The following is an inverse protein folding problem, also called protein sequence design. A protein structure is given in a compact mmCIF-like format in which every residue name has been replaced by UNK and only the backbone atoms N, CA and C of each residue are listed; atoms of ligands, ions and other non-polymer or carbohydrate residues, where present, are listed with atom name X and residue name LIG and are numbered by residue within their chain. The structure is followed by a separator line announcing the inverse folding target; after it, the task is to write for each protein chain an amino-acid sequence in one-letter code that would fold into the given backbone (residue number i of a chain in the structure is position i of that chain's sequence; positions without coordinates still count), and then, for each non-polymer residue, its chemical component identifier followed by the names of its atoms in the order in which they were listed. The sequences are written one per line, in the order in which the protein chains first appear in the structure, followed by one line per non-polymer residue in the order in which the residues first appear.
data_IF_433898703242
#
_entry.id   IF_433898703242
#
_cell.length_a   1.000
_cell.length_b   1.000
_cell.length_c   1.000
_cell.angle_alpha   90.00
_cell.angle_beta   90.00
_cell.angle_gamma   90.00
#
_symmetry.space_group_name_H-M   'P 1'
#
loop_
_entity.id
_entity.type
_entity.pdbx_description
1 polymer ?
#
# COMPACT_ATOMS: atom_id res chain seq x y z
N UNK A 1 7.47 -0.53 -13.12
CA UNK A 1 6.59 -0.72 -12.07
C UNK A 1 7.06 -1.86 -11.19
N UNK A 2 7.42 -1.13 -9.75
CA UNK A 2 8.34 -2.15 -8.50
C UNK A 2 7.48 -2.76 -7.76
N UNK A 3 7.64 -4.11 -7.86
CA UNK A 3 6.51 -4.94 -7.29
C UNK A 3 5.32 -5.48 -6.27
N UNK A 4 4.56 -5.83 -6.44
CA UNK A 4 4.10 -6.74 -5.30
C UNK A 4 5.32 -7.71 -4.50
N UNK A 5 5.67 -7.10 -3.51
CA UNK A 5 7.20 -8.16 -3.31
C UNK A 5 6.01 -8.85 -1.73
N UNK A 6 6.31 -10.30 -1.87
CA UNK A 6 5.30 -11.37 -1.59
C UNK A 6 4.98 -12.36 -2.34
N UNK A 7 5.58 -12.41 -3.67
CA UNK A 7 4.57 -13.85 -3.95
C UNK A 7 5.55 -15.29 -3.58
N UNK A 8 4.28 -15.25 -2.76
CA UNK A 8 4.08 -16.50 -1.96
C UNK A 8 3.75 -17.66 -3.12
N UNK A 9 3.67 -18.51 -3.08
CA UNK A 9 3.39 -19.77 -3.95
C UNK A 9 1.72 -19.97 -4.10
N UNK A 10 0.90 -18.89 -4.47
CA UNK A 10 -0.53 -19.08 -4.45
C UNK A 10 -1.12 -18.72 -6.03
N UNK A 11 0.09 -18.40 -6.50
CA UNK A 11 -0.94 -17.37 -7.76
C UNK A 11 -1.68 -18.02 -8.92
N UNK A 12 -1.96 -19.84 -7.77
CA UNK A 12 -3.44 -20.75 -8.54
C UNK A 12 -4.38 -20.54 -7.53
N UNK A 13 -4.41 -19.70 -6.31
CA UNK A 13 -5.52 -19.84 -5.74
C UNK A 13 -6.24 -18.27 -5.93
N UNK A 14 -5.62 -17.47 -6.44
CA UNK A 14 -6.50 -16.36 -6.59
C UNK A 14 -6.06 -15.65 -7.68
N UNK A 15 -7.13 -14.98 -8.60
CA UNK A 15 -6.65 -14.20 -9.88
C UNK A 15 -6.34 -12.40 -9.29
N UNK A 16 -5.54 -11.97 -9.31
CA UNK A 16 -4.98 -10.57 -9.61
C UNK A 16 -4.87 -9.79 -10.65
N UNK A 17 -5.65 -8.89 -10.80
CA UNK A 17 -5.59 -8.06 -11.95
C UNK A 17 -5.95 -6.26 -11.54
N UNK A 18 -4.71 -5.89 -12.27
CA UNK A 18 -4.12 -4.29 -12.11
C UNK A 18 -4.62 -3.21 -13.46
N UNK A 19 -5.27 -2.09 -13.41
CA UNK A 19 -5.33 -1.61 -13.89
C UNK A 19 -4.84 0.49 -14.33
N UNK A 20 -5.03 0.80 -14.82
CA UNK A 20 -4.80 2.64 -14.77
C UNK A 20 -6.35 2.97 -14.61
N UNK A 21 -5.90 4.00 -14.36
CA UNK A 21 -7.26 5.09 -13.93
C UNK A 21 -7.51 5.67 -14.73
N UNK A 22 -8.96 6.49 -15.11
CA UNK A 22 -8.75 7.51 -16.29
C UNK A 22 -8.13 8.85 -15.21
N UNK A 23 -7.58 9.46 -16.87
CA UNK A 23 -6.52 10.90 -15.70
C UNK A 23 -7.44 11.83 -14.87
N UNK A 24 -8.72 11.66 -14.88
CA UNK A 24 -9.09 12.82 -13.70
C UNK A 24 -8.55 12.11 -12.27
N UNK A 25 -8.88 10.54 -12.00
CA UNK A 25 -8.94 9.56 -11.32
C UNK A 25 -7.07 9.20 -10.98
N UNK A 26 -6.41 9.48 -12.04
CA UNK A 26 -4.96 9.35 -11.83
C UNK A 26 -4.29 10.62 -11.36
N UNK A 27 -4.79 11.48 -10.63
CA UNK A 27 -4.68 12.57 -9.98
C UNK A 27 -4.24 12.02 -8.71
N UNK A 28 -5.18 11.27 -7.89
CA UNK A 28 -5.30 10.33 -6.20
C UNK A 28 -4.97 9.56 -6.25
N UNK A 29 -5.40 8.49 -7.61
CA UNK A 29 -4.75 7.26 -7.38
C UNK A 29 -3.72 6.46 -8.16
N UNK A 30 -3.39 5.54 -7.77
CA UNK A 30 -1.90 5.06 -8.23
C UNK A 30 -2.53 4.13 -9.56
N UNK A 31 -3.29 3.06 -9.25
CA UNK A 31 -3.86 2.13 -9.73
C UNK A 31 -5.36 1.50 -9.45
N UNK A 32 -6.33 0.71 -9.82
CA UNK A 32 -7.42 0.14 -9.71
C UNK A 32 -6.41 -1.45 -9.52
N UNK A 33 -7.18 -1.86 -8.63
CA UNK A 33 -6.99 -3.40 -8.41
C UNK A 33 -8.07 -4.53 -8.19
N UNK A 34 -7.89 -5.65 -8.41
CA UNK A 34 -9.02 -6.60 -7.91
C UNK A 34 -8.15 -8.15 -7.60
N UNK A 35 -8.56 -8.62 -6.65
CA UNK A 35 -8.43 -10.12 -5.82
C UNK A 35 -9.77 -11.01 -6.06
N UNK A 36 -9.65 -11.73 -6.62
CA UNK A 36 -10.73 -13.07 -6.77
C UNK A 36 -10.75 -14.28 -6.58
N UNK A 37 -11.51 -15.20 -5.75
CA UNK A 37 -11.00 -16.34 -5.33
C UNK A 37 -12.33 -17.44 -5.11
N UNK A 38 -11.89 -18.59 -5.41
CA UNK A 38 -12.86 -19.76 -4.91
C UNK A 38 -12.19 -20.96 -3.99
N UNK A 39 -12.09 -20.34 -2.72
CA UNK A 39 -11.81 -21.82 -2.08
C UNK A 39 -13.11 -22.36 -1.15
N UNK A 40 -14.06 -22.48 -1.67
CA UNK A 40 -14.83 -23.31 -1.58
C UNK A 40 -14.66 -24.95 -1.24
N UNK A 41 -14.79 -25.91 -0.38
CA UNK A 41 -14.19 -27.07 -0.09
C UNK A 41 -12.62 -26.83 0.18
N UNK A 42 -11.61 -26.10 0.42
CA UNK A 42 -10.83 -25.95 0.57
C UNK A 42 -10.29 -25.62 2.11
N UNK A 43 -9.23 -25.37 2.46
CA UNK A 43 -8.64 -25.03 4.05
C UNK A 43 -8.81 -23.21 3.74
N UNK A 44 -9.04 -22.61 4.47
CA UNK A 44 -8.46 -20.86 4.93
C UNK A 44 -6.80 -20.68 4.46
N UNK A 45 -6.72 -19.94 3.51
CA UNK A 45 -5.36 -19.87 3.23
C UNK A 45 -4.83 -17.88 3.69
N UNK A 46 -3.91 -18.19 4.53
CA UNK A 46 -3.66 -16.71 4.53
C UNK A 46 -2.83 -16.03 3.76
N UNK A 47 -3.00 -15.17 3.84
CA UNK A 47 -2.52 -14.17 2.71
C UNK A 47 -1.83 -13.43 3.28
N UNK A 48 -0.26 -12.94 3.02
CA UNK A 48 0.56 -11.88 3.66
C UNK A 48 0.84 -10.71 2.04
N UNK A 49 0.47 -9.07 2.75
CA UNK A 49 0.33 -8.22 1.73
C UNK A 49 1.47 -7.09 2.23
N UNK A 50 2.40 -7.06 1.44
CA UNK A 50 3.32 -5.80 1.64
C UNK A 50 2.83 -4.69 1.37
N UNK A 51 2.33 -3.74 2.13
CA UNK A 51 1.86 -2.57 2.15
C UNK A 51 2.86 -1.37 1.72
N UNK A 52 2.12 -0.25 0.99
CA UNK A 52 2.99 0.88 0.66
C UNK A 52 2.40 2.17 1.47
N UNK A 53 3.24 3.44 1.82
CA UNK A 53 2.50 4.02 2.22
C UNK A 53 1.00 4.52 1.61
N UNK A 54 0.20 3.86 1.42
CA UNK A 54 -1.35 4.07 0.49
C UNK A 54 -2.43 4.09 1.57
N UNK A 55 -3.21 4.57 0.95
CA UNK A 55 -4.55 4.73 1.64
C UNK A 55 -5.40 3.40 0.85
N UNK A 56 -6.62 2.73 0.54
CA UNK A 56 -6.57 1.76 -0.09
C UNK A 56 -8.89 2.16 0.34
N UNK A 57 -9.25 2.01 -0.77
CA UNK A 57 -11.43 2.25 -0.48
C UNK A 57 -11.16 1.20 -1.82
N UNK A 58 -11.95 -0.03 -1.22
CA UNK A 58 -12.13 -1.04 -1.42
C UNK A 58 -13.70 -1.28 -1.33
N UNK A 59 -14.13 -2.21 -2.36
CA UNK A 59 -15.74 -3.08 -2.40
C UNK A 59 -15.60 -4.01 -2.03
N UNK A 60 -15.94 -5.01 -1.22
CA UNK A 60 -15.63 -6.58 -1.28
C UNK A 60 -16.70 -6.94 -0.65
N UNK A 61 -16.98 -8.18 -1.77
CA UNK A 61 -17.78 -8.70 -0.93
C UNK A 61 -17.61 -10.87 -1.28
N UNK A 62 -18.36 -11.86 -0.76
CA UNK A 62 -18.16 -13.12 -1.46
C UNK A 62 -19.33 -13.98 0.01
N UNK A 63 -19.20 -15.12 0.17
CA UNK A 63 -19.68 -16.19 0.64
C UNK A 63 -19.11 -16.46 2.34
N UNK A 64 -18.02 -15.86 2.29
CA UNK A 64 -17.53 -15.71 3.98
C UNK A 64 -18.01 -15.16 5.07
N UNK A 65 -18.94 -14.25 4.32
CA UNK A 65 -20.12 -13.12 5.03
C UNK A 65 -19.32 -12.17 6.16
N UNK A 66 -18.36 -12.36 6.80
CA UNK A 66 -17.57 -10.88 7.67
C UNK A 66 -16.33 -11.22 7.15
N UNK A 67 -15.43 -9.94 6.55
CA UNK A 67 -14.17 -9.83 6.30
C UNK A 67 -13.90 -8.35 7.28
N UNK A 68 -12.69 -8.79 7.69
CA UNK A 68 -11.91 -6.81 8.65
C UNK A 68 -13.28 -6.95 9.74
N UNK A 69 -13.85 -7.43 10.20
CA UNK A 69 -14.70 -7.71 11.37
C UNK A 69 -16.06 -6.83 10.35
N UNK A 70 -16.50 -6.50 9.05
CA UNK A 70 -17.35 -5.88 8.43
C UNK A 70 -18.42 -6.89 7.81
N UNK A 71 -19.74 -7.25 7.95
CA UNK A 71 -20.25 -8.03 7.21
C UNK A 71 -20.52 -7.88 5.55
N UNK A 72 -20.36 -8.35 4.89
CA UNK A 72 -20.18 -8.70 2.69
C UNK A 72 -21.69 -8.43 2.09
N UNK A 73 -21.78 -7.64 1.71
CA UNK A 73 -20.60 -7.04 0.73
C UNK A 73 -20.35 -5.76 2.25
N UNK A 74 -18.94 -4.96 1.26
CA UNK A 74 -18.86 -3.99 2.30
C UNK A 74 -18.13 -3.26 1.82
N UNK A 75 -18.42 -1.71 1.67
CA UNK A 75 -17.65 -0.46 1.16
C UNK A 75 -16.18 -0.14 2.09
N UNK A 76 -15.22 -0.36 2.26
CA UNK A 76 -14.09 0.29 3.24
C UNK A 76 -12.88 1.00 3.01
N UNK A 77 -12.89 2.02 3.96
CA UNK A 77 -11.56 2.45 3.61
C UNK A 77 -10.72 1.53 4.64
N UNK A 78 -9.14 1.22 3.93
CA UNK A 78 -8.11 0.83 4.79
C UNK A 78 -6.87 1.84 5.35
N UNK A 79 -6.20 2.11 5.88
CA UNK A 79 -5.76 3.21 6.28
C UNK A 79 -4.64 2.52 5.50
N UNK A 80 -3.12 3.54 5.99
CA UNK A 80 -1.57 2.91 5.67
C UNK A 80 -1.64 1.97 7.27
N UNK A 81 -1.17 0.83 6.59
CA UNK A 81 -0.66 -0.39 7.41
C UNK A 81 0.86 -0.09 7.60
N UNK A 82 0.78 -0.07 9.01
CA UNK A 82 2.17 0.28 9.43
C UNK A 82 3.22 -1.19 9.43
N UNK A 83 2.64 -2.15 9.66
CA UNK A 83 3.33 -3.08 9.84
C UNK A 83 2.76 -4.36 8.74
N UNK A 84 3.08 -5.77 8.76
CA UNK A 84 2.64 -6.98 7.66
C UNK A 84 0.65 -7.26 7.69
N UNK A 85 0.45 -6.49 6.79
CA UNK A 85 -1.23 -7.02 6.57
C UNK A 85 -1.28 -8.49 6.07
N UNK A 86 -1.72 -8.91 7.15
CA UNK A 86 -2.70 -10.49 6.74
C UNK A 86 -3.90 -10.68 6.69
N UNK A 87 -4.56 -11.07 5.96
CA UNK A 87 -5.89 -11.46 5.69
C UNK A 87 -6.09 -13.29 5.30
N UNK A 88 -7.18 -13.58 5.89
CA UNK A 88 -7.21 -15.00 5.67
C UNK A 88 -8.43 -14.98 4.39
N UNK A 89 -7.83 -15.81 3.16
CA UNK A 89 -9.20 -16.25 2.18
C UNK A 89 -9.57 -17.45 2.48
N UNK A 90 -10.92 -17.49 2.29
CA UNK A 90 -12.13 -18.66 2.51
C UNK A 90 -12.90 -17.95 1.73
N UNK A 91 -13.76 -19.43 1.67
CA UNK A 91 -14.76 -19.51 0.87
C UNK A 91 -14.66 -18.74 -1.17
N UNK A 92 -15.93 -18.51 -1.57
CA UNK A 92 -15.67 -17.83 -3.08
C UNK A 92 -15.46 -16.29 -2.10
N UNK A 93 -14.68 -15.59 -2.89
CA UNK A 93 -15.04 -13.67 -2.60
C UNK A 93 -14.23 -12.76 -3.75
N UNK A 94 -14.34 -11.84 -3.64
CA UNK A 94 -13.70 -10.79 -4.11
C UNK A 94 -14.16 -9.48 -3.86
N UNK A 95 -12.58 -8.91 -4.02
CA UNK A 95 -12.36 -7.52 -3.65
C UNK A 95 -11.69 -6.68 -4.93
N UNK A 96 -12.36 -5.37 -5.15
CA UNK A 96 -12.29 -4.44 -5.97
C UNK A 96 -11.44 -3.04 -5.14
N UNK A 97 -10.51 -2.78 -5.82
CA UNK A 97 -10.19 -1.65 -4.71
C UNK A 97 -9.06 -0.58 -5.29
N UNK A 98 -9.57 0.52 -4.93
CA UNK A 98 -8.47 1.71 -5.56
C UNK A 98 -7.72 1.84 -4.63
N UNK A 99 -6.15 2.05 -4.92
CA UNK A 99 -5.38 2.27 -4.30
C UNK A 99 -4.43 3.95 -4.36
N UNK A 100 -4.50 4.32 -3.34
CA UNK A 100 -4.31 6.22 -3.83
C UNK A 100 -2.59 6.22 -3.89
N UNK A 101 -2.52 6.70 -3.82
CA UNK A 101 -0.86 7.59 -4.23
C UNK A 101 -0.69 8.06 -2.95
N UNK A 102 0.51 7.99 -2.42
CA UNK A 102 0.59 8.93 -1.06
C UNK A 102 0.08 10.78 -0.95
N UNK A 103 -0.80 10.59 -0.01
CA UNK A 103 -1.23 11.82 0.00
C UNK A 103 -2.52 12.00 -0.60
N UNK A 104 -3.50 11.24 -1.89
CA UNK A 104 -3.87 11.15 -2.74
C UNK A 104 -5.29 11.02 -2.11
N UNK A 105 -5.89 10.19 -1.27
CA UNK A 105 -6.92 9.94 -0.31
C UNK A 105 -7.38 11.26 0.72
N UNK A 106 -6.17 11.71 0.90
CA UNK A 106 -6.64 13.21 2.05
C UNK A 106 -6.79 14.41 0.51
N UNK A 107 -5.76 14.77 -0.14
CA UNK A 107 -6.45 15.66 -1.07
C UNK A 107 -7.78 15.25 -2.03
N UNK A 108 -8.10 14.18 -2.21
CA UNK A 108 -9.52 13.54 -2.65
C UNK A 108 -10.55 13.93 -2.14
N UNK A 109 -10.39 13.82 -0.14
CA UNK A 109 -11.69 13.60 0.49
C UNK A 109 -11.75 14.50 1.98
N UNK A 110 -10.42 14.86 1.66
CA UNK A 110 -9.56 16.31 3.18
C UNK A 110 -9.65 14.72 3.74
N UNK A 111 -9.71 15.61 5.62
CA UNK A 111 -9.36 15.14 6.54
C UNK A 111 -7.63 15.09 7.30
N UNK A 112 -7.65 13.93 8.03
CA UNK A 112 -6.08 13.89 8.28
C UNK A 112 -5.91 12.35 8.01
N UNK A 113 -5.35 11.96 7.19
CA UNK A 113 -4.90 10.03 6.86
C UNK A 113 -3.89 9.58 8.43
N UNK A 114 -3.51 10.21 9.26
CA UNK A 114 -3.09 9.62 10.47
C UNK A 114 -3.99 9.00 11.14
N UNK A 115 -5.43 9.55 11.19
CA UNK A 115 -5.82 9.06 11.88
C UNK A 115 -6.91 7.67 11.19
N UNK A 116 -6.34 7.53 10.37
CA UNK A 116 -7.05 6.26 9.71
C UNK A 116 -5.48 5.61 9.49
N UNK A 117 -4.11 5.50 9.79
CA UNK A 117 -3.23 4.52 9.93
C UNK A 117 -3.39 3.61 10.96
N UNK A 118 -3.14 2.22 10.19
CA UNK A 118 -3.74 1.11 11.15
C UNK A 118 -4.95 0.81 11.08
N UNK A 119 -6.15 1.81 10.91
CA UNK A 119 -7.23 1.06 10.55
C UNK A 119 -8.14 0.74 9.56
N UNK A 120 -9.16 0.39 9.70
CA UNK A 120 -10.10 -0.05 8.39
C UNK A 120 -11.40 0.45 9.11
N UNK A 121 -12.28 0.86 8.10
CA UNK A 121 -13.90 1.79 8.17
C UNK A 121 -14.22 1.55 7.22
N UNK A 122 -15.65 1.39 7.63
CA UNK A 122 -16.74 1.55 6.45
C UNK A 122 -16.42 2.96 5.70
N UNK A 123 -17.21 3.03 4.89
CA UNK A 123 -17.22 4.21 4.47
C UNK A 123 -18.58 4.64 4.53
N UNK A 124 -19.00 5.91 4.93
CA UNK A 124 -19.96 6.16 5.36
C UNK A 124 -20.14 7.47 4.14
N UNK A 125 -21.72 8.08 4.05
CA UNK A 125 -22.38 8.81 3.37
C UNK A 125 -21.92 9.99 3.19
N UNK A 126 -21.35 11.14 4.55
CA UNK A 126 -20.07 12.30 4.03
C UNK A 126 -18.93 12.05 3.18
N UNK A 127 -18.38 10.97 3.42
CA UNK A 127 -17.14 10.45 2.40
C UNK A 127 -17.13 10.87 0.94
N UNK A 128 -18.85 10.66 0.33
CA UNK A 128 -18.62 11.01 -1.02
C UNK A 128 -19.84 12.45 -1.54
N UNK A 129 -20.61 12.39 0.04
CA UNK A 129 -22.04 13.73 0.50
C UNK A 129 -23.16 13.22 -0.82
N UNK A 130 -23.21 12.31 0.00
CA UNK A 130 -24.21 10.51 -0.30
C UNK A 130 -24.16 9.05 -0.09
N UNK A 131 -25.53 8.38 0.26
CA UNK A 131 -25.09 6.78 -0.08
C UNK A 131 -24.39 6.54 -1.52
N UNK A 132 -23.39 5.62 -0.97
CA UNK A 132 -22.79 5.01 -2.50
C UNK A 132 -23.18 3.57 -2.45
N UNK A 133 -23.82 3.00 -3.50
CA UNK A 133 -23.69 1.66 -3.34
C UNK A 133 -22.99 1.41 -4.95
N UNK A 134 -22.12 0.34 -4.21
CA UNK A 134 -21.06 0.07 -5.28
C UNK A 134 -21.69 -1.16 -5.84
N UNK A 135 -21.30 -2.06 -6.80
CA UNK A 135 -21.98 -3.15 -7.25
C UNK A 135 -21.27 -4.55 -6.78
N UNK A 136 -21.39 -5.62 -6.90
CA UNK A 136 -20.43 -6.85 -6.26
C UNK A 136 -20.43 -7.65 -7.96
N UNK A 137 -19.69 -6.77 -8.85
CA UNK A 137 -19.17 -6.81 -9.81
C UNK A 137 -17.83 -5.63 -10.04
N UNK A 138 -16.53 -7.02 -10.25
CA UNK A 138 -15.18 -6.01 -10.64
C UNK A 138 -15.73 -5.01 -11.86
N UNK A 139 -16.08 -4.78 -12.64
CA UNK A 139 -15.86 -4.15 -13.82
C UNK A 139 -16.76 -3.08 -13.37
N UNK A 140 -17.96 -2.98 -13.11
CA UNK A 140 -19.48 -2.45 -12.65
C UNK A 140 -18.30 -1.73 -11.32
N UNK A 141 -18.04 -2.01 -10.65
CA UNK A 141 -17.33 -1.23 -9.56
C UNK A 141 -16.03 -0.79 -9.44
N UNK A 142 -15.50 -1.01 -10.55
CA UNK A 142 -14.12 -0.26 -10.97
C UNK A 142 -14.41 0.72 -11.67
N UNK A 143 -15.51 0.97 -12.34
CA UNK A 143 -16.18 1.98 -13.41
C UNK A 143 -16.73 2.89 -12.57
N UNK A 144 -17.31 2.53 -11.75
CA UNK A 144 -18.31 3.43 -10.41
C UNK A 144 -16.80 4.06 -9.58
N UNK A 145 -15.86 3.51 -9.07
CA UNK A 145 -15.26 4.04 -8.23
C UNK A 145 -14.30 5.12 -9.37
N UNK A 146 -13.73 4.84 -10.22
CA UNK A 146 -13.03 5.78 -11.44
C UNK A 146 -14.00 7.37 -11.76
N UNK A 147 -15.39 7.18 -11.39
CA UNK A 147 -16.11 8.32 -12.06
C UNK A 147 -16.30 8.46 -10.65
N UNK A 148 -16.49 8.54 -8.86
CA UNK A 148 -16.70 8.86 -8.34
C UNK A 148 -15.53 9.72 -7.77
N UNK A 149 -14.37 8.83 -7.76
CA UNK A 149 -13.02 9.40 -7.29
C UNK A 149 -12.57 10.74 -8.27
N UNK A 150 -13.13 10.32 -9.42
CA UNK A 150 -12.61 11.37 -10.59
C UNK A 150 -13.38 12.85 -10.44
N UNK A 151 -14.01 12.45 -9.72
CA UNK A 151 -15.39 13.74 -9.64
C UNK A 151 -14.97 15.02 -8.88
N UNK A 152 -13.71 15.08 -8.51
CA UNK A 152 -13.38 16.21 -7.85
C UNK A 152 -12.80 17.67 -8.64
N UNK A 153 -12.52 18.49 -7.79
CA UNK A 153 -11.91 19.24 -7.60
C UNK A 153 -10.62 19.33 -8.44
N UNK A 154 -9.42 20.41 -9.02
CA UNK A 154 -8.14 20.36 -8.87
C UNK A 154 -7.19 20.10 -7.59
N UNK A 155 -6.32 18.84 -7.05
CA UNK A 155 -5.37 18.73 -6.40
C UNK A 155 -5.07 20.09 -5.78
N UNK A 156 -4.85 20.12 -4.45
CA UNK A 156 -4.08 21.74 -3.51
C UNK A 156 -2.21 21.24 -4.04
N UNK A 157 -1.82 22.50 -3.80
CA UNK A 157 -0.21 22.47 -4.20
C UNK A 157 0.70 22.11 -3.23
N UNK A 158 -0.02 22.07 -2.26
CA UNK A 158 0.53 21.05 -0.78
C UNK A 158 0.33 19.57 -1.23
N UNK A 159 -0.52 18.82 -1.61
CA UNK A 159 -1.01 17.59 -2.30
C UNK A 159 0.36 17.56 -3.24
N UNK A 160 0.29 18.56 -4.05
CA UNK A 160 1.29 18.27 -5.74
C UNK A 160 2.48 18.47 -4.81
N UNK A 161 3.03 18.80 -3.94
CA UNK A 161 4.32 19.08 -3.32
C UNK A 161 5.05 18.21 -2.85
N UNK A 162 3.72 17.35 -1.54
CA UNK A 162 4.14 16.23 -0.83
C UNK A 162 4.27 14.85 -1.87
N UNK A 163 3.57 14.96 -2.79
CA UNK A 163 3.57 13.44 -3.79
C UNK A 163 4.92 13.93 -4.86
N UNK A 164 5.04 14.88 -5.60
CA UNK A 164 6.49 15.22 -6.05
C UNK A 164 7.88 14.48 -4.69
N UNK A 165 7.51 14.86 -3.62
CA UNK A 165 8.66 14.48 -2.60
C UNK A 165 8.77 13.39 -2.15
N UNK A 166 7.77 12.54 -2.32
CA UNK A 166 7.21 11.14 -2.23
C UNK A 166 7.98 10.50 -3.39
N UNK A 167 7.57 10.24 -4.20
CA UNK A 167 8.13 10.52 -5.93
C UNK A 167 9.88 10.24 -5.68
N UNK A 168 10.13 11.49 -5.05
CA UNK A 168 11.80 11.38 -5.22
C UNK A 168 12.58 10.56 -4.34
N UNK A 169 11.65 10.52 -3.14
CA UNK A 169 12.15 9.47 -2.13
C UNK A 169 11.94 7.96 -2.52
N UNK A 170 10.80 7.81 -3.42
CA UNK A 170 11.02 6.18 -4.27
C UNK A 170 12.29 5.90 -5.05
N UNK A 171 11.96 6.98 -5.89
CA UNK A 171 13.37 6.89 -7.15
C UNK A 171 13.89 6.86 -6.85
N UNK A 172 14.96 8.04 -5.74
CA UNK A 172 16.51 8.63 -5.82
C UNK A 172 16.90 7.27 -4.49
N UNK A 173 17.88 6.57 -5.34
CA UNK A 173 18.42 5.47 -4.46
C UNK A 173 19.59 6.05 -3.20
N UNK A 174 19.93 7.22 -3.57
CA UNK A 174 20.87 8.05 -2.72
C UNK A 174 20.12 8.92 -1.58
N UNK A 175 18.98 8.56 -0.99
CA UNK A 175 17.73 9.15 -0.18
C UNK A 175 17.92 7.91 0.72
N UNK A 176 19.12 8.47 1.89
CA UNK A 176 18.75 7.38 3.28
C UNK A 176 18.49 8.32 4.48
N UNK A 177 18.92 9.40 4.40
CA UNK A 177 18.63 10.30 5.82
C UNK A 177 17.62 11.16 6.23
N UNK A 178 16.69 11.43 6.85
CA UNK A 178 15.63 12.21 7.10
C UNK A 178 15.61 13.60 6.57
N UNK A 179 17.30 13.76 7.06
CA UNK A 179 17.67 15.38 6.66
C UNK A 179 17.70 15.62 5.13
N UNK A 180 18.37 14.62 4.36
CA UNK A 180 18.08 15.04 2.66
C UNK A 180 16.44 15.07 2.45
N UNK A 181 15.97 14.64 2.44
CA UNK A 181 14.24 14.85 2.40
C UNK A 181 13.85 16.39 2.92
N UNK A 182 14.46 16.84 4.17
CA UNK A 182 14.03 17.85 4.39
C UNK A 182 14.74 18.85 3.36
N UNK A 183 16.05 18.99 3.21
CA UNK A 183 16.27 19.42 2.33
C UNK A 183 16.05 19.60 0.93
N UNK A 184 15.34 18.50 0.44
CA UNK A 184 14.59 18.58 -0.87
C UNK A 184 13.06 18.96 -0.76
N UNK A 185 12.57 19.43 0.43
CA UNK A 185 11.11 19.70 0.80
C UNK A 185 11.16 21.36 0.55
N UNK A 186 10.09 21.76 0.18
CA UNK A 186 9.57 23.34 -0.10
C UNK A 186 9.52 23.62 1.06
N UNK A 187 9.34 23.30 2.09
CA UNK A 187 8.78 23.75 3.54
C UNK A 187 10.03 23.77 4.77
N UNK A 188 9.69 24.16 5.79
CA UNK A 188 10.70 23.69 6.63
C UNK A 188 10.31 22.22 7.51
N UNK A 189 11.58 21.52 7.94
CA UNK A 189 11.20 20.24 8.61
C UNK A 189 9.68 19.72 9.44
N UNK A 190 10.07 21.03 10.32
CA UNK A 190 8.50 20.84 11.18
C UNK A 190 7.34 20.69 10.31
N UNK A 191 6.71 21.59 9.32
CA UNK A 191 5.72 21.95 8.59
C UNK A 191 5.67 20.63 7.71
N UNK A 192 7.14 20.48 7.23
CA UNK A 192 7.34 19.02 6.68
C UNK A 192 6.66 17.84 7.21
N UNK A 193 6.98 17.35 8.42
CA UNK A 193 6.44 16.11 9.27
C UNK A 193 5.24 16.49 9.25
N UNK A 194 4.47 17.34 9.62
CA UNK A 194 3.02 18.26 9.85
C UNK A 194 2.28 17.67 8.38
N UNK A 195 2.86 17.84 7.13
CA UNK A 195 2.24 17.51 5.96
C UNK A 195 2.45 16.37 5.89
N UNK A 196 3.10 15.50 5.66
CA UNK A 196 3.27 13.88 5.70
C UNK A 196 2.30 13.60 6.59
N UNK A 197 2.44 13.67 7.83
CA UNK A 197 1.06 12.81 8.86
C UNK A 197 -0.20 13.40 8.69
N UNK A 198 -0.71 14.78 7.90
CA UNK A 198 -1.85 14.94 7.41
C UNK A 198 -2.39 14.41 5.89
N UNK A 199 -1.35 14.88 5.63
CA UNK A 199 -1.49 13.97 4.06
C UNK A 199 -1.06 12.35 3.64
N UNK A 200 -0.34 11.90 4.14
CA UNK A 200 -0.02 10.41 3.48
C UNK A 200 -0.38 9.32 4.75
N UNK A 201 -0.17 10.14 6.35
CA UNK A 201 -0.70 9.13 7.33
C UNK A 201 0.55 8.85 8.40
N UNK A 202 1.70 9.16 7.68
CA UNK A 202 2.67 8.40 8.31
C UNK A 202 3.70 9.52 8.45
N UNK A 203 4.45 9.80 9.17
CA UNK A 203 5.86 10.67 9.29
C UNK A 203 6.80 10.35 7.81
N UNK A 204 7.42 11.18 7.46
CA UNK A 204 8.72 11.16 6.66
C UNK A 204 9.48 9.89 6.70
N UNK A 205 10.64 10.11 7.44
CA UNK A 205 11.55 8.88 7.99
C UNK A 205 11.08 7.49 7.81
N UNK A 206 9.82 7.13 8.24
CA UNK A 206 8.92 6.26 7.93
C UNK A 206 8.53 5.52 6.41
N UNK A 207 8.14 6.54 5.80
CA UNK A 207 8.21 6.75 4.68
C UNK A 207 9.28 6.17 3.88
N UNK A 208 10.48 7.08 4.05
CA UNK A 208 11.94 6.42 3.54
C UNK A 208 12.93 5.16 4.02
N UNK A 209 12.03 4.82 5.09
CA UNK A 209 12.79 3.67 5.74
C UNK A 209 11.53 2.62 4.88
N UNK A 210 10.54 2.85 4.83
CA UNK A 210 9.97 1.94 3.87
C UNK A 210 10.36 1.27 2.21
N UNK A 211 10.93 2.77 1.76
CA UNK A 211 11.04 2.26 0.23
C UNK A 211 12.42 1.59 0.28
N UNK A 212 13.61 2.10 1.45
CA UNK A 212 14.47 1.67 1.37
C UNK A 212 14.66 0.31 1.63
N UNK A 213 14.12 -0.41 2.67
CA UNK A 213 13.48 -1.67 2.74
C UNK A 213 12.74 -2.42 1.90
N UNK A 214 11.65 -1.74 0.66
CA UNK A 214 11.09 -2.32 -0.86
C UNK A 214 12.74 -3.06 -1.49
N UNK A 215 13.82 -1.45 -1.63
CA UNK A 215 14.69 -1.44 -2.57
C UNK A 215 15.75 -2.87 -2.19
N UNK A 216 15.68 -3.24 -0.65
CA UNK A 216 16.54 -4.38 -0.01
C UNK A 216 15.78 -5.20 -0.70
N UNK A 217 14.63 -5.54 -0.37
CA UNK A 217 13.65 -6.90 -0.97
C UNK A 217 14.23 -7.19 -2.37
N UNK A 218 13.66 -5.88 -3.30
CA UNK A 218 13.90 -6.22 -4.54
C UNK A 218 15.87 -6.78 -4.78
N UNK A 219 16.30 -5.85 -4.64
CA UNK A 219 17.78 -6.52 -4.31
C UNK A 219 18.00 -8.29 -3.66
N UNK A 220 17.63 -8.18 -2.69
CA UNK A 220 17.15 -9.58 -2.35
C UNK A 220 16.99 -10.87 -3.92
N UNK A 221 15.88 -10.24 -4.04
CA UNK A 221 15.29 -11.04 -5.23
C UNK A 221 15.83 -11.28 -6.29
N UNK A 222 16.68 -10.29 -6.78
CA UNK A 222 17.59 -10.43 -7.83
C UNK A 222 18.99 -11.17 -7.76
N UNK A 223 19.62 -11.61 -6.53
CA UNK A 223 20.96 -11.78 -6.01
C UNK A 223 20.55 -12.92 -5.52
N UNK A 224 21.23 -13.55 -5.84
CA UNK A 224 21.72 -15.21 -4.91
C UNK A 224 22.73 -15.61 -4.19
N UNK A 225 23.46 -14.40 -4.03
CA UNK A 225 24.35 -14.32 -2.74
C UNK A 225 24.32 -12.74 -2.32
N UNK A 226 23.40 -12.15 -1.55
CA UNK A 226 23.56 -11.05 -0.44
C UNK A 226 24.22 -11.39 0.49
N UNK A 227 25.14 -10.25 0.77
CA UNK A 227 25.51 -10.03 1.89
C UNK A 227 24.70 -8.92 2.63
N UNK A 228 24.00 -9.74 3.38
CA UNK A 228 22.81 -8.43 4.39
C UNK A 228 23.72 -7.25 5.21
N UNK A 229 25.04 -7.74 5.56
CA UNK A 229 25.81 -5.98 6.51
C UNK A 229 26.65 -5.65 5.41
N UNK A 230 26.52 -6.06 4.03
CA UNK A 230 26.89 -4.99 3.17
C UNK A 230 25.55 -3.82 2.51
N UNK A 231 24.78 -5.04 2.53
CA UNK A 231 23.20 -4.14 2.02
C UNK A 231 22.92 -3.20 3.22
N UNK A 232 22.57 -3.63 4.84
CA UNK A 232 22.13 -2.66 5.67
C UNK A 232 23.48 -1.35 4.97
N UNK A 233 24.87 -1.69 5.36
CA UNK A 233 25.27 -0.16 5.37
C UNK A 233 24.98 0.65 4.49
N UNK A 234 24.81 -0.11 2.90
CA UNK A 234 24.54 0.48 1.16
C UNK A 234 23.20 0.90 1.54
N UNK A 235 22.03 0.61 1.89
CA UNK A 235 21.07 1.13 2.29
C UNK A 235 20.85 2.08 3.38
N UNK A 236 22.25 2.25 3.92
CA UNK A 236 21.72 3.40 5.20
C UNK A 236 21.62 2.76 6.74
N UNK A 237 21.52 1.63 7.08
CA UNK A 237 21.48 1.13 8.39
C UNK A 237 22.25 1.35 8.90
N UNK A 238 22.58 1.80 10.58
CA UNK A 238 23.47 1.54 11.07
C UNK A 238 24.49 -0.17 11.24
N UNK A 239 23.49 -0.75 11.68
CA UNK A 239 24.02 -2.47 11.44
C UNK A 239 23.03 -3.24 10.75
N UNK A 240 23.74 -4.45 10.56
CA UNK A 240 22.92 -5.89 10.60
C UNK A 240 21.70 -5.54 11.24
N UNK A 241 21.77 -5.94 12.37
CA UNK A 241 20.69 -6.15 13.02
C UNK A 241 19.33 -5.38 13.22
N UNK A 242 19.74 -4.21 13.26
CA UNK A 242 18.56 -3.18 12.70
C UNK A 242 18.14 -3.34 11.96
N UNK A 243 18.76 -3.22 10.63
CA UNK A 243 18.28 -3.74 9.23
C UNK A 243 17.50 -4.99 8.87
N UNK A 244 17.87 -6.15 10.03
CA UNK A 244 16.52 -7.33 10.44
C UNK A 244 15.92 -7.00 11.03
N UNK A 245 15.84 -6.18 12.21
CA UNK A 245 14.60 -5.47 12.93
C UNK A 245 13.39 -5.19 11.92
N UNK A 246 13.94 -4.28 11.65
CA UNK A 246 12.61 -3.51 10.46
C UNK A 246 12.35 -4.10 9.05
N UNK A 247 13.47 -4.91 8.59
CA UNK A 247 12.66 -5.75 7.93
C UNK A 247 11.48 -7.26 8.25
N UNK A 248 11.86 -7.87 9.22
CA UNK A 248 10.85 -8.82 10.11
C UNK A 248 9.82 -8.17 10.52
N UNK A 249 9.52 -6.30 11.16
CA UNK A 249 8.72 -5.75 11.15
C UNK A 249 7.60 -5.21 9.88
N UNK A 250 8.57 -5.41 8.75
CA UNK A 250 7.82 -5.27 7.76
C UNK A 250 7.30 -5.84 7.22
N UNK A 251 7.87 -7.16 6.88
CA UNK A 251 7.80 -8.38 5.87
C UNK A 251 7.55 -9.26 6.58
N UNK A 252 7.47 -9.44 7.58
CA UNK A 252 6.70 -10.59 8.58
C UNK A 252 7.75 -11.23 8.52
N UNK A 253 9.24 -11.47 8.23
CA UNK A 253 10.16 -12.24 8.31
C UNK A 253 11.47 -11.94 7.78
N UNK A 254 12.98 -12.65 8.11
CA UNK A 254 14.28 -11.99 8.11
C UNK A 254 14.43 -12.22 6.61
N UNK A 255 15.49 -11.08 6.35
CA UNK A 255 15.94 -10.93 4.95
C UNK A 255 16.55 -12.46 4.21
N UNK A 256 17.25 -13.19 5.27
CA UNK A 256 17.27 -14.84 5.05
C UNK A 256 16.04 -16.05 4.77
N UNK A 257 15.31 -15.59 5.71
CA UNK A 257 14.17 -16.68 5.63
C UNK A 257 13.73 -15.76 3.97
N UNK A 258 13.26 -14.40 4.23
CA UNK A 258 13.03 -14.31 2.35
C UNK A 258 13.58 -14.37 1.01
N UNK A 259 14.96 -14.81 1.32
CA UNK A 259 15.51 -14.73 0.07
C UNK A 259 15.95 -16.53 -0.07
N UNK A 260 15.56 -17.11 1.08
CA UNK A 260 15.62 -18.69 0.52
C UNK A 260 13.93 -19.04 0.00
N UNK A 261 13.17 -18.42 0.68
CA UNK A 261 11.65 -18.24 0.10
C UNK A 261 11.42 -17.96 -1.79
N UNK A 262 12.14 -16.55 -1.94
CA UNK A 262 12.42 -16.27 -3.53
C UNK A 262 13.37 -17.28 -4.72
N UNK A 263 14.54 -18.03 -3.96
CA UNK A 263 15.39 -18.54 -4.71
C UNK A 263 14.17 -19.77 -5.32
N UNK A 264 13.16 -20.51 -4.35
CA UNK A 264 12.74 -21.66 -4.16
C UNK A 264 11.57 -21.32 -5.55
N UNK A 265 11.36 -20.06 -5.58
CA UNK A 265 10.40 -19.72 -6.79
C UNK A 265 10.59 -19.43 -8.46
N UNK A 266 12.10 -19.59 -8.35
CA UNK A 266 12.81 -19.46 -9.86
C UNK A 266 13.45 -20.87 -10.01
N UNK A 267 12.33 -20.93 -11.54
CA UNK A 267 12.88 -22.04 -12.09
C UNK A 267 14.69 -22.04 -13.23
#
# INVERSE_FOLDING_TARGET
MRGVVGRSASSSLFDLQRWAPSSDTARFVEHFWSVTWDLRGRSPVENTVITFPSLHLTHEWGSDGVRHGFSLPATLVHGVVAHVFRTTLSQRGAVVGARFRPGGFTARFGGDASAMTGRIRAVDDDLFGGPVQIADDVNDAAGQWDRLIGAAPEPDATYRAVTGLVDRMRDDTGIHRVEQVMALSPWSARTTQRVFRRYVGVPAKWVLCRYRLQNAALEIESGTDVDFADLAVRLGWYDQAHFINDFRAMLGCTPGEYAVAHTRLTP
#
